data_IF_427845232094
#
_entry.id   IF_427845232094
#
_cell.length_a   1.000
_cell.length_b   1.000
_cell.length_c   1.000
_cell.angle_alpha   90.00
_cell.angle_beta   90.00
_cell.angle_gamma   90.00
#
_symmetry.space_group_name_H-M   'P 1'
#
loop_
_entity.id
_entity.type
_entity.pdbx_description
1 polymer ?
#
# COMPACT_ATOMS: atom_id res chain seq x y z
N UNK A 1 -28.06 37.40 -8.57
CA UNK A 1 -28.87 37.01 -7.02
C UNK A 1 -28.84 35.65 -6.68
N UNK A 2 -29.72 35.07 -7.60
CA UNK A 2 -29.75 33.90 -7.21
C UNK A 2 -29.03 32.65 -7.15
N UNK A 3 -27.89 32.50 -8.37
CA UNK A 3 -26.56 31.82 -8.28
C UNK A 3 -25.50 32.06 -7.24
N UNK A 4 -25.82 33.25 -6.42
CA UNK A 4 -25.37 33.63 -5.57
C UNK A 4 -25.37 33.15 -3.76
N UNK A 5 -27.25 32.71 -4.00
CA UNK A 5 -28.27 32.31 -2.66
C UNK A 5 -27.69 30.96 -3.15
N UNK A 6 -28.28 29.89 -4.08
CA UNK A 6 -27.55 28.74 -4.29
C UNK A 6 -26.18 28.58 -3.92
N UNK A 7 -25.52 28.80 -3.93
CA UNK A 7 -23.96 28.49 -3.74
C UNK A 7 -23.86 28.75 -2.23
N UNK A 8 -24.45 29.51 -1.57
CA UNK A 8 -23.99 29.86 0.04
C UNK A 8 -25.41 29.24 0.37
N UNK A 9 -26.50 28.27 -0.05
CA UNK A 9 -27.21 27.17 0.98
C UNK A 9 -26.38 26.05 0.51
N UNK A 10 -25.29 25.55 -0.84
CA UNK A 10 -24.55 24.48 -0.38
C UNK A 10 -23.70 24.69 0.60
N UNK A 11 -22.89 25.92 0.60
CA UNK A 11 -21.91 25.98 1.32
C UNK A 11 -22.13 25.70 2.62
N UNK A 12 -23.06 26.31 3.25
CA UNK A 12 -23.72 26.01 4.43
C UNK A 12 -24.81 24.50 5.02
N UNK A 13 -25.00 24.01 3.80
CA UNK A 13 -25.52 22.46 3.95
C UNK A 13 -23.88 21.81 4.38
N UNK A 14 -22.49 21.80 3.62
CA UNK A 14 -21.78 20.97 3.87
C UNK A 14 -21.33 21.32 4.76
N UNK A 15 -21.22 22.71 5.34
CA UNK A 15 -20.24 23.02 6.74
C UNK A 15 -21.16 22.35 7.85
N UNK A 16 -22.97 22.14 7.71
CA UNK A 16 -23.68 21.88 8.76
C UNK A 16 -22.88 20.44 8.90
N UNK A 17 -22.37 19.54 8.23
CA UNK A 17 -21.80 18.27 7.78
C UNK A 17 -20.57 17.87 8.29
N UNK A 18 -20.11 18.94 8.71
CA UNK A 18 -18.29 18.62 8.85
C UNK A 18 -18.28 18.42 10.65
N UNK A 19 -18.97 18.38 11.48
CA UNK A 19 -18.86 17.87 12.84
C UNK A 19 -18.62 16.33 12.85
N UNK A 20 -20.64 16.21 11.92
CA UNK A 20 -20.78 14.64 11.79
C UNK A 20 -19.49 14.22 11.35
N UNK A 21 -19.07 14.47 10.03
CA UNK A 21 -17.59 13.94 9.60
C UNK A 21 -16.64 13.66 10.11
N UNK A 22 -16.29 14.73 11.01
CA UNK A 22 -15.24 14.51 12.03
C UNK A 22 -15.40 13.61 13.01
N UNK A 23 -16.95 13.23 13.76
CA UNK A 23 -17.03 12.49 14.73
C UNK A 23 -16.60 11.06 14.12
N UNK A 24 -17.19 10.67 13.14
CA UNK A 24 -17.13 9.35 12.57
C UNK A 24 -15.93 9.13 11.79
N UNK A 25 -15.22 10.23 11.18
CA UNK A 25 -13.47 10.12 11.28
C UNK A 25 -13.00 9.17 12.74
N UNK A 26 -13.58 10.14 13.32
CA UNK A 26 -12.03 9.76 15.14
C UNK A 26 -12.68 8.71 15.44
N UNK A 27 -14.25 8.15 15.69
CA UNK A 27 -14.67 6.60 15.52
C UNK A 27 -13.73 5.36 14.76
N UNK A 28 -13.57 6.16 13.58
CA UNK A 28 -12.98 5.01 12.37
C UNK A 28 -11.64 4.80 12.83
N UNK A 29 -11.34 6.25 13.09
CA UNK A 29 -9.15 5.72 13.44
C UNK A 29 -9.13 4.88 14.67
N UNK A 30 -10.19 5.04 15.84
CA UNK A 30 -10.20 5.19 17.06
C UNK A 30 -10.32 3.34 17.14
N UNK A 31 -10.94 2.78 15.71
CA UNK A 31 -11.14 1.30 15.62
C UNK A 31 -10.44 0.64 14.98
N UNK A 32 -8.87 1.29 14.62
CA UNK A 32 -7.87 1.31 14.19
C UNK A 32 -7.82 0.79 12.73
N UNK A 33 -8.67 1.83 11.60
CA UNK A 33 -8.45 1.90 10.33
C UNK A 33 -7.32 2.89 10.24
N UNK A 34 -6.73 2.66 9.34
CA UNK A 34 -6.05 3.59 8.79
C UNK A 34 -6.49 4.81 7.90
N UNK A 35 -6.18 6.21 8.13
CA UNK A 35 -7.19 7.20 7.79
C UNK A 35 -7.38 6.73 6.37
N UNK A 36 -6.60 7.13 5.27
CA UNK A 36 -7.22 6.60 3.85
C UNK A 36 -8.72 5.78 3.95
N UNK A 37 -8.75 4.48 4.66
CA UNK A 37 -9.74 3.99 4.61
C UNK A 37 -10.84 4.25 5.40
N UNK A 38 -10.83 5.01 6.85
CA UNK A 38 -11.77 5.66 7.80
C UNK A 38 -11.93 7.18 6.73
N UNK A 39 -11.34 7.49 5.97
CA UNK A 39 -12.03 8.67 5.04
C UNK A 39 -13.09 8.10 3.63
N UNK A 40 -12.42 7.21 3.63
CA UNK A 40 -13.73 6.37 2.22
C UNK A 40 -14.87 5.77 3.33
N UNK A 41 -14.88 5.55 4.36
CA UNK A 41 -16.15 4.88 4.98
C UNK A 41 -16.85 6.08 5.86
N UNK A 42 -16.24 7.38 6.10
CA UNK A 42 -17.15 7.99 6.25
C UNK A 42 -17.89 8.88 4.88
N UNK A 43 -17.27 8.97 3.91
CA UNK A 43 -17.55 9.11 2.49
C UNK A 43 -19.04 8.34 2.05
N UNK A 44 -19.02 6.72 2.36
CA UNK A 44 -19.91 6.22 2.19
C UNK A 44 -21.30 6.41 3.24
N UNK A 45 -20.18 6.69 4.54
CA UNK A 45 -22.24 6.80 5.59
C UNK A 45 -22.81 7.71 5.52
N UNK A 46 -22.05 9.18 5.26
CA UNK A 46 -22.41 10.58 5.21
C UNK A 46 -23.15 10.73 4.08
N UNK A 47 -23.54 10.35 2.98
CA UNK A 47 -24.12 10.01 2.01
C UNK A 47 -25.62 10.22 2.52
N UNK A 48 -26.02 9.56 3.37
CA UNK A 48 -27.81 9.57 3.81
C UNK A 48 -28.05 11.01 4.66
N UNK A 49 -26.86 11.51 5.49
CA UNK A 49 -27.03 12.60 6.36
C UNK A 49 -26.81 13.66 5.64
N UNK A 50 -25.76 13.96 4.60
CA UNK A 50 -25.17 14.84 4.38
C UNK A 50 -24.58 14.89 2.89
N UNK A 51 -25.66 14.74 1.78
CA UNK A 51 -25.30 14.05 0.66
C UNK A 51 -24.52 15.19 -0.33
N UNK A 52 -24.48 16.71 -0.02
CA UNK A 52 -23.57 17.33 -0.31
C UNK A 52 -21.80 17.32 -0.15
N UNK A 53 -21.82 17.31 1.36
CA UNK A 53 -20.53 16.75 1.74
C UNK A 53 -19.93 15.71 1.00
N UNK A 54 -20.89 14.33 1.16
CA UNK A 54 -20.48 13.09 0.73
C UNK A 54 -19.43 13.03 -0.80
N UNK A 55 -20.57 13.95 -1.12
CA UNK A 55 -19.67 14.02 -2.92
C UNK A 55 -18.46 15.01 -3.19
N UNK A 56 -18.58 15.78 -2.06
CA UNK A 56 -16.82 16.22 -2.03
C UNK A 56 -16.00 15.48 -1.54
N UNK A 57 -16.29 14.70 -0.67
CA UNK A 57 -14.95 13.52 0.37
C UNK A 57 -14.83 12.56 -0.21
N UNK A 58 -16.02 12.01 -1.10
CA UNK A 58 -15.73 11.34 -2.36
C UNK A 58 -14.97 11.68 -3.49
N UNK A 59 -14.75 12.51 -3.71
CA UNK A 59 -13.92 13.07 -4.86
C UNK A 59 -12.44 13.34 -4.19
N UNK A 60 -12.23 13.64 -3.10
CA UNK A 60 -11.33 13.74 -2.58
C UNK A 60 -10.53 12.11 -2.33
N UNK A 61 -11.22 10.93 -1.86
CA UNK A 61 -11.29 9.55 -2.19
C UNK A 61 -10.79 8.97 -3.26
N UNK A 62 -11.24 9.51 -4.30
CA UNK A 62 -10.76 9.90 -6.24
C UNK A 62 -9.48 9.70 -6.45
N UNK A 63 -9.23 11.10 -5.93
CA UNK A 63 -7.95 11.65 -5.91
C UNK A 63 -7.22 11.24 -5.42
N UNK A 64 -7.09 10.99 -3.97
CA UNK A 64 -6.32 9.77 -3.44
C UNK A 64 -5.83 8.43 -3.61
N UNK A 65 -6.98 7.92 -4.23
CA UNK A 65 -6.40 6.65 -5.25
C UNK A 65 -6.41 6.88 -6.21
N UNK A 66 -6.33 8.42 -7.28
CA UNK A 66 -5.67 8.77 -8.80
C UNK A 66 -4.43 8.64 -8.26
N UNK A 67 -3.62 8.59 -7.26
CA UNK A 67 -2.10 9.07 -6.77
C UNK A 67 -1.56 10.22 -6.14
N UNK A 68 -2.91 11.12 -6.18
CA UNK A 68 -2.61 12.44 -5.71
C UNK A 68 -2.37 12.61 -4.30
N UNK A 69 -1.25 13.43 -3.46
CA UNK A 69 -1.32 13.32 -2.10
C UNK A 69 -2.07 13.43 -1.61
N UNK A 70 -2.42 12.78 -0.38
CA UNK A 70 -3.74 13.45 0.63
C UNK A 70 -3.89 14.58 1.45
N UNK A 71 -2.86 15.21 1.53
CA UNK A 71 -2.89 16.45 2.26
C UNK A 71 -2.81 17.62 1.02
N UNK A 72 -2.88 17.65 0.01
CA UNK A 72 -2.91 18.06 -1.43
C UNK A 72 -4.47 18.12 -1.62
N UNK A 73 -4.99 16.77 -1.40
CA UNK A 73 -6.44 16.77 -2.48
C UNK A 73 -7.75 17.26 -1.32
N UNK A 74 -7.04 17.36 0.29
CA UNK A 74 -8.04 17.65 1.56
C UNK A 74 -7.56 19.44 1.28
N UNK A 75 -6.80 19.84 0.93
CA UNK A 75 -6.10 21.48 0.44
C UNK A 75 -7.24 21.85 -0.48
N UNK A 76 -7.16 21.22 -1.28
CA UNK A 76 -8.31 21.67 -2.88
C UNK A 76 -9.95 21.62 -2.43
N UNK A 77 -10.37 20.32 -1.14
CA UNK A 77 -11.54 20.28 -0.44
C UNK A 77 -11.61 21.68 -0.47
N UNK A 78 -11.00 22.10 1.05
CA UNK A 78 -10.74 23.71 1.58
C UNK A 78 -11.10 24.48 0.83
N UNK A 79 -10.50 24.70 -0.27
CA UNK A 79 -10.23 25.67 -1.38
C UNK A 79 -11.53 25.95 -2.27
N UNK A 80 -12.39 24.77 -2.48
CA UNK A 80 -13.59 24.88 -3.06
C UNK A 80 -15.22 25.17 -2.40
N UNK A 81 -14.78 24.16 -1.32
CA UNK A 81 -15.99 24.33 -0.54
C UNK A 81 -15.84 25.74 0.32
N UNK A 82 -14.80 26.13 0.80
CA UNK A 82 -14.58 27.48 1.90
C UNK A 82 -14.84 27.14 3.31
N UNK A 83 -14.31 25.71 3.16
CA UNK A 83 -14.20 25.06 4.94
C UNK A 83 -13.10 25.62 5.87
N UNK A 84 -12.90 26.61 5.99
CA UNK A 84 -11.86 27.89 7.11
C UNK A 84 -11.36 26.29 7.78
N UNK A 85 -12.34 26.04 8.66
CA UNK A 85 -12.38 25.29 10.39
C UNK A 85 -11.57 23.89 9.54
N UNK A 86 -11.45 23.18 8.29
CA UNK A 86 -10.99 22.02 7.58
C UNK A 86 -9.32 21.96 7.64
N UNK A 87 -8.85 23.67 7.48
CA UNK A 87 -7.50 24.25 7.55
C UNK A 87 -6.25 23.63 8.38
N UNK A 88 -6.93 23.41 9.65
CA UNK A 88 -6.59 22.77 10.93
C UNK A 88 -5.80 21.31 10.76
N UNK A 89 -6.90 20.54 10.13
CA UNK A 89 -6.94 19.13 10.23
C UNK A 89 -5.68 18.55 9.17
N UNK A 90 -6.15 19.74 7.66
CA UNK A 90 -5.09 19.68 6.83
C UNK A 90 -3.71 20.00 7.30
N UNK A 91 -3.35 20.51 8.08
CA UNK A 91 -1.92 21.39 8.46
C UNK A 91 -1.04 20.07 8.79
N UNK A 92 -2.23 19.59 9.98
CA UNK A 92 -2.06 18.17 11.11
C UNK A 92 -1.55 17.55 10.02
N UNK A 93 -2.72 16.80 9.41
CA UNK A 93 -2.48 15.62 8.25
C UNK A 93 -1.41 15.54 7.40
N UNK A 94 -1.13 16.61 6.78
CA UNK A 94 0.05 16.96 6.30
C UNK A 94 1.61 16.64 6.43
N UNK A 95 1.51 16.72 7.73
CA UNK A 95 2.83 16.63 8.73
C UNK A 95 2.85 15.14 9.07
N UNK A 96 1.51 14.78 9.31
CA UNK A 96 1.63 13.15 9.63
C UNK A 96 1.77 12.59 8.32
N UNK A 97 1.38 12.62 7.12
CA UNK A 97 1.47 12.06 5.80
C UNK A 97 2.67 11.89 5.65
N UNK A 98 3.86 13.04 5.54
CA UNK A 98 4.88 13.07 5.56
C UNK A 98 6.00 11.94 6.01
N UNK A 99 5.57 11.56 6.89
CA UNK A 99 5.92 10.18 8.08
C UNK A 99 5.68 9.40 7.22
N UNK A 100 4.11 9.01 7.31
CA UNK A 100 3.51 7.66 6.78
C UNK A 100 3.32 7.28 5.48
N UNK A 101 3.18 7.53 5.05
CA UNK A 101 3.43 7.91 3.03
C UNK A 101 5.17 7.11 2.94
N UNK A 102 6.06 7.97 3.43
CA UNK A 102 7.33 7.45 2.93
C UNK A 102 7.12 5.92 3.23
N UNK A 103 6.41 5.62 4.51
CA UNK A 103 6.86 4.30 5.29
C UNK A 103 5.86 3.13 4.42
N UNK A 104 4.79 3.52 4.07
CA UNK A 104 4.22 2.74 3.15
C UNK A 104 5.06 2.40 1.68
N UNK A 105 5.61 3.42 1.04
CA UNK A 105 5.99 3.18 0.24
C UNK A 105 6.99 2.62 0.06
N UNK A 106 7.94 3.14 0.90
CA UNK A 106 9.00 2.04 1.41
C UNK A 106 9.41 0.57 1.40
N UNK A 107 7.78 0.01 2.35
CA UNK A 107 7.67 -1.28 2.33
C UNK A 107 6.88 -1.96 1.61
N UNK A 108 6.26 -1.21 0.45
CA UNK A 108 5.36 -1.63 -0.90
C UNK A 108 7.05 -2.07 -1.78
N UNK A 109 7.97 -1.24 -1.75
CA UNK A 109 9.34 -1.39 -2.52
C UNK A 109 9.99 -2.94 -1.84
N UNK A 110 10.25 -2.34 -0.54
CA UNK A 110 11.14 -3.53 0.46
C UNK A 110 10.16 -5.10 0.02
N UNK A 111 8.68 -4.88 0.06
CA UNK A 111 7.83 -6.19 -0.25
C UNK A 111 8.10 -7.01 -1.90
N UNK A 112 8.33 -5.95 -3.03
CA UNK A 112 8.32 -6.47 -4.22
C UNK A 112 10.06 -6.96 -4.42
N UNK A 113 11.02 -6.43 -3.77
CA UNK A 113 12.59 -6.89 -3.67
C UNK A 113 12.40 -8.24 -2.67
N UNK A 114 11.36 -8.22 -1.59
CA UNK A 114 11.51 -9.74 -0.74
C UNK A 114 10.50 -11.19 -1.40
N UNK A 115 9.78 -11.11 -2.38
CA UNK A 115 9.26 -11.43 -3.66
C UNK A 115 10.27 -12.06 -4.44
N UNK A 116 11.30 -11.52 -5.05
CA UNK A 116 12.80 -11.83 -5.91
C UNK A 116 13.47 -12.40 -5.24
N UNK A 117 13.80 -12.12 -4.04
CA UNK A 117 14.29 -13.15 -2.43
C UNK A 117 13.98 -14.52 -2.36
N UNK A 118 12.91 -15.06 -2.34
CA UNK A 118 12.45 -15.80 -2.31
C UNK A 118 12.62 -16.88 -3.57
N UNK A 119 12.58 -16.32 -4.53
CA UNK A 119 12.80 -17.05 -6.04
C UNK A 119 13.96 -17.68 -5.66
N UNK A 120 15.07 -16.25 -5.65
CA UNK A 120 16.29 -16.96 -5.93
C UNK A 120 16.86 -17.75 -4.73
N UNK A 121 16.44 -18.03 -3.17
CA UNK A 121 16.44 -19.04 -2.41
C UNK A 121 15.82 -20.66 -2.82
N UNK A 122 15.11 -20.83 -3.57
CA UNK A 122 14.71 -21.94 -4.13
C UNK A 122 15.38 -22.62 -4.99
N UNK A 123 15.91 -21.38 -6.15
CA UNK A 123 17.01 -21.45 -7.24
C UNK A 123 18.69 -22.28 -6.23
N UNK A 124 19.09 -21.63 -5.18
CA UNK A 124 20.09 -21.48 -4.99
C UNK A 124 19.87 -23.16 -3.97
N UNK A 125 19.24 -23.92 -3.24
CA UNK A 125 18.60 -25.15 -3.13
C UNK A 125 19.22 -25.95 -4.46
N UNK A 126 18.39 -25.74 -5.47
CA UNK A 126 18.46 -26.38 -6.77
C UNK A 126 19.91 -26.27 -7.62
N UNK A 127 20.41 -25.26 -6.98
CA UNK A 127 22.09 -25.35 -7.70
C UNK A 127 22.87 -26.38 -7.14
N UNK A 128 22.47 -26.94 -5.92
CA UNK A 128 23.24 -27.76 -4.75
C UNK A 128 23.62 -28.81 -5.13
N UNK A 129 22.21 -29.32 -5.70
CA UNK A 129 22.02 -31.00 -6.15
C UNK A 129 22.82 -31.32 -7.56
N UNK A 130 23.46 -31.18 -7.86
CA UNK A 130 24.33 -31.46 -8.97
C UNK A 130 25.51 -31.97 -8.29
N UNK A 131 26.20 -31.39 -7.42
CA UNK A 131 28.07 -31.27 -6.91
C UNK A 131 27.52 -32.85 -5.90
N UNK A 132 26.31 -32.80 -5.32
CA UNK A 132 25.82 -34.56 -4.22
C UNK A 132 25.69 -34.96 -5.42
N UNK A 133 25.09 -35.27 -6.57
CA UNK A 133 25.07 -36.52 -7.35
C UNK A 133 26.73 -36.37 -8.33
N UNK A 134 27.56 -35.58 -8.29
CA UNK A 134 28.65 -36.29 -9.26
C UNK A 134 29.44 -37.14 -8.09
N UNK A 135 29.96 -36.95 -7.16
CA UNK A 135 30.60 -37.47 -5.59
C UNK A 135 30.11 -39.13 -6.36
N UNK A 136 28.69 -39.58 -5.65
CA UNK A 136 28.55 -41.07 -5.99
C UNK A 136 29.04 -41.68 -7.22
N UNK A 137 29.05 -41.04 -8.62
CA UNK A 137 29.65 -41.19 -9.63
C UNK A 137 31.27 -41.45 -9.63
N UNK A 138 31.42 -40.55 -9.38
CA UNK A 138 33.24 -41.14 -9.47
C UNK A 138 33.71 -41.94 -8.79
N UNK A 139 33.36 -42.25 -7.40
CA UNK A 139 33.35 -43.25 -6.25
C UNK A 139 32.99 -44.85 -7.10
N UNK A 140 32.23 -45.09 -7.84
CA UNK A 140 31.68 -46.03 -8.26
C UNK A 140 32.76 -46.45 -10.08
N UNK A 141 32.58 -45.11 -10.74
CA UNK A 141 33.71 -45.11 -11.81
C UNK A 141 35.01 -45.64 -11.74
N UNK A 142 35.55 -45.03 -10.93
CA UNK A 142 36.76 -44.83 -10.61
C UNK A 142 37.64 -46.90 -10.19
N UNK A 143 37.15 -47.12 -9.52
CA UNK A 143 37.56 -48.58 -9.20
C UNK A 143 37.00 -49.66 -10.39
N UNK A 144 35.98 -49.42 -11.12
CA UNK A 144 35.87 -49.95 -12.26
C UNK A 144 36.45 -50.06 -13.56
N UNK A 145 37.64 -49.09 -13.55
CA UNK A 145 38.52 -48.42 -14.60
C UNK A 145 39.71 -48.90 -13.83
N UNK A 146 40.24 -48.85 -12.79
CA UNK A 146 41.12 -49.56 -12.28
C UNK A 146 41.18 -50.92 -12.32
N UNK A 147 40.01 -51.50 -12.15
CA UNK A 147 40.17 -53.14 -12.44
C UNK A 147 39.99 -53.55 -14.23
N UNK A 148 39.41 -52.62 -14.81
CA UNK A 148 39.79 -53.15 -16.07
C UNK A 148 41.01 -52.71 -16.32
N UNK A 149 41.67 -51.86 -16.27
CA UNK A 149 43.08 -51.11 -16.83
C UNK A 149 44.12 -52.16 -15.97
N UNK A 150 44.15 -52.37 -14.72
CA UNK A 150 45.10 -53.19 -14.19
C UNK A 150 44.88 -54.46 -14.35
N UNK A 151 43.17 -54.87 -14.59
CA UNK A 151 43.19 -56.61 -14.45
C UNK A 151 43.83 -57.38 -15.51
N UNK A 152 44.32 -56.87 -16.71
CA UNK A 152 45.22 -57.85 -17.48
C UNK A 152 46.47 -57.89 -17.44
N UNK A 153 46.92 -56.56 -16.71
CA UNK A 153 48.81 -56.98 -16.28
C UNK A 153 48.58 -57.72 -14.84
N UNK A 154 47.89 -57.95 -14.03
CA UNK A 154 47.27 -59.03 -12.98
C UNK A 154 47.42 -60.52 -13.32
N UNK A 155 47.02 -60.82 -14.60
CA UNK A 155 46.85 -62.15 -15.14
C UNK A 155 47.58 -62.77 -16.00
N UNK A 156 48.40 -61.35 -16.11
CA UNK A 156 49.99 -61.96 -17.37
C UNK A 156 51.11 -62.11 -16.67
#
# INVERSE_FOLDING_TARGET
FMLRRMVNKRQQAIRAGVPDMLDLLVVCTESGLGFNAALRRVADEIVISHPELADEVDTVCNKIQAGKPMPESLRELVVRTGLEELMGLVSMLSHASRIGGSLVNSLREYTEDYRDKRQQAAEEIAAKIPVKMMFPMVIFIWPCFFIVAIGPALIS
#
